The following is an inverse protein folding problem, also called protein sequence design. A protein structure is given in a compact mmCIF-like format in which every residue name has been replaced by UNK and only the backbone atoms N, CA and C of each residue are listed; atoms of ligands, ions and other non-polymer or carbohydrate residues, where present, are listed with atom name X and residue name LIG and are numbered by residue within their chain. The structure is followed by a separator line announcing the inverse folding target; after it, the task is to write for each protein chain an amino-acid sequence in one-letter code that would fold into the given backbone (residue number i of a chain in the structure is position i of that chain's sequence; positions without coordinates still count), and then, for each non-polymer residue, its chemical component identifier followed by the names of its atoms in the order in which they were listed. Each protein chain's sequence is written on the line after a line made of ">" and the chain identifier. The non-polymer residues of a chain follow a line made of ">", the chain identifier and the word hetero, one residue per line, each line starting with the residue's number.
data_IF_050749001630
#
_entry.id   IF_050749001630
#
_cell.length_a   1.000
_cell.length_b   1.000
_cell.length_c   1.000
_cell.angle_alpha   90.00
_cell.angle_beta   90.00
_cell.angle_gamma   90.00
#
_symmetry.space_group_name_H-M   'P 1'
#
loop_
_entity.id
_entity.type
_entity.pdbx_description
1 polymer ?
#
# COMPACT_ATOMS: atom_id res chain seq x y z
N UNK A 1 56.10 -40.29 40.58
CA UNK A 1 54.47 -40.65 40.64
C UNK A 1 53.79 -39.07 40.45
N UNK A 2 53.17 -39.08 39.59
CA UNK A 2 52.59 -37.71 39.18
C UNK A 2 50.93 -38.02 39.66
N UNK A 3 50.39 -37.05 40.56
CA UNK A 3 49.01 -36.69 40.75
C UNK A 3 49.00 -34.80 40.19
N UNK A 4 48.52 -34.90 38.77
CA UNK A 4 47.89 -33.80 38.15
C UNK A 4 46.35 -33.05 38.98
N UNK A 5 46.76 -32.11 39.56
CA UNK A 5 45.42 -31.55 40.21
C UNK A 5 44.30 -30.81 38.78
N UNK A 6 43.32 -31.62 38.92
CA UNK A 6 42.76 -31.08 37.64
C UNK A 6 41.84 -29.34 37.71
N UNK A 7 42.20 -29.11 36.37
CA UNK A 7 41.74 -27.58 36.50
C UNK A 7 40.45 -27.47 36.74
N UNK A 8 39.78 -27.21 37.74
CA UNK A 8 38.08 -26.82 37.92
C UNK A 8 38.12 -26.01 36.57
N UNK A 9 37.68 -26.25 35.66
CA UNK A 9 37.11 -25.32 34.63
C UNK A 9 36.00 -24.68 34.95
N UNK A 10 35.23 -24.13 36.01
CA UNK A 10 34.14 -23.35 36.68
C UNK A 10 33.61 -22.88 35.31
N UNK A 11 33.02 -23.69 34.35
CA UNK A 11 31.86 -23.47 33.50
C UNK A 11 30.55 -22.52 33.64
N UNK A 12 31.12 -21.05 33.55
CA UNK A 12 30.27 -20.14 34.14
C UNK A 12 28.91 -20.59 33.82
N UNK A 13 27.76 -20.74 34.19
CA UNK A 13 26.49 -20.99 33.35
C UNK A 13 26.47 -19.40 33.16
N UNK A 14 26.51 -19.66 31.47
CA UNK A 14 25.81 -18.86 30.26
C UNK A 14 24.43 -18.69 30.84
N UNK A 15 24.11 -17.53 31.44
CA UNK A 15 23.02 -17.02 31.34
C UNK A 15 21.92 -17.14 30.05
N UNK A 16 21.39 -18.29 29.79
CA UNK A 16 20.40 -18.80 29.25
C UNK A 16 19.29 -17.33 29.00
N UNK A 17 19.63 -16.15 28.15
CA UNK A 17 18.76 -15.29 27.84
C UNK A 17 17.68 -15.91 27.21
N UNK A 18 16.38 -16.19 28.13
CA UNK A 18 15.11 -16.57 27.62
C UNK A 18 14.56 -14.95 26.69
N UNK A 19 15.30 -14.92 25.66
CA UNK A 19 14.68 -14.27 24.66
C UNK A 19 13.16 -14.52 24.30
N UNK A 20 12.20 -13.42 24.98
CA UNK A 20 10.93 -13.76 25.29
C UNK A 20 10.35 -12.99 23.67
N UNK A 21 10.24 -14.30 22.85
CA UNK A 21 9.74 -13.92 21.86
C UNK A 21 8.53 -13.83 21.36
N UNK A 22 7.44 -13.46 22.66
CA UNK A 22 5.90 -12.95 22.89
C UNK A 22 6.16 -11.17 22.36
N UNK A 23 7.31 -10.72 23.06
CA UNK A 23 7.21 -8.72 21.92
C UNK A 23 7.71 -8.91 21.06
N UNK A 24 8.28 -9.37 20.64
CA UNK A 24 8.72 -9.75 18.87
C UNK A 24 7.13 -10.03 18.20
N UNK A 25 7.03 -11.25 18.18
CA UNK A 25 6.01 -11.70 17.93
C UNK A 25 5.17 -10.64 18.18
N UNK A 26 4.63 -9.90 18.73
CA UNK A 26 3.76 -9.08 18.60
C UNK A 26 3.88 -7.40 18.09
N UNK A 27 5.25 -7.37 17.99
CA UNK A 27 5.44 -6.53 17.43
C UNK A 27 5.92 -6.35 15.69
N UNK A 28 6.08 -7.71 15.27
CA UNK A 28 5.84 -8.30 14.31
C UNK A 28 4.12 -8.26 13.80
N UNK A 29 3.02 -8.35 14.57
CA UNK A 29 2.13 -8.17 14.14
C UNK A 29 1.05 -7.61 14.04
N UNK A 30 2.00 -5.78 14.79
CA UNK A 30 1.17 -4.45 14.98
C UNK A 30 2.10 -3.46 13.43
N UNK A 31 3.52 -4.57 13.48
CA UNK A 31 4.19 -3.84 12.00
C UNK A 31 3.40 -4.02 10.73
N UNK A 32 2.63 -5.62 11.02
CA UNK A 32 2.28 -6.40 9.68
C UNK A 32 0.85 -5.45 9.30
N UNK A 33 0.10 -5.35 10.72
CA UNK A 33 -1.61 -4.75 10.30
C UNK A 33 -1.38 -3.41 10.31
N UNK A 34 -0.44 -2.51 10.61
CA UNK A 34 0.15 -1.29 9.98
C UNK A 34 0.51 -1.18 8.85
N UNK A 35 1.10 -1.81 8.22
CA UNK A 35 1.29 -2.46 6.49
C UNK A 35 0.19 -2.08 6.02
N UNK A 36 -0.37 -3.38 6.43
CA UNK A 36 -1.61 -3.48 5.96
C UNK A 36 -2.66 -2.37 5.75
N UNK A 37 -2.87 -1.60 6.55
CA UNK A 37 -3.60 -0.70 6.89
C UNK A 37 -3.19 0.43 5.66
N UNK A 38 -2.44 0.88 5.87
CA UNK A 38 -1.35 1.58 5.08
C UNK A 38 -1.37 1.42 3.86
N UNK A 39 -1.60 0.14 3.09
CA UNK A 39 -1.12 -0.07 1.41
C UNK A 39 -2.86 -0.24 1.15
N UNK A 40 -3.98 -0.13 1.56
CA UNK A 40 -5.36 0.02 1.82
C UNK A 40 -5.52 0.97 1.73
N UNK A 41 -5.34 2.54 2.47
CA UNK A 41 -5.00 3.78 2.49
C UNK A 41 -4.75 3.95 0.68
N UNK A 42 -3.87 3.78 0.87
CA UNK A 42 -3.44 4.02 -0.74
C UNK A 42 -3.77 3.41 -2.05
N UNK A 43 -4.57 2.14 -1.92
CA UNK A 43 -5.06 1.61 -2.70
C UNK A 43 -6.45 1.02 -2.03
N UNK A 44 -7.48 2.12 -2.12
CA UNK A 44 -8.70 1.59 -1.40
C UNK A 44 -9.25 0.57 -2.57
N UNK A 45 -9.25 0.19 -3.53
CA UNK A 45 -9.92 -1.05 -4.83
C UNK A 45 -9.59 -2.08 -3.97
N UNK A 46 -8.14 -2.44 -3.32
CA UNK A 46 -7.81 -3.57 -2.90
C UNK A 46 -8.42 -3.98 -1.25
N UNK A 47 -9.20 -3.05 -0.88
CA UNK A 47 -9.84 -3.35 0.84
C UNK A 47 -10.67 -4.13 0.46
N UNK A 48 -10.75 -5.02 1.45
CA UNK A 48 -12.02 -6.16 1.78
C UNK A 48 -13.25 -4.96 1.64
N UNK A 49 -14.39 -5.78 1.09
CA UNK A 49 -15.61 -5.12 1.34
C UNK A 49 -16.35 -4.73 2.31
N UNK A 50 -15.58 -5.26 4.12
CA UNK A 50 -16.20 -4.52 5.40
C UNK A 50 -15.20 -3.29 5.38
N UNK A 51 -14.36 -3.29 4.78
CA UNK A 51 -13.11 -2.32 5.31
C UNK A 51 -13.70 -0.59 4.29
N UNK A 52 -14.16 -1.13 2.69
CA UNK A 52 -14.70 0.12 2.20
C UNK A 52 -15.13 1.33 2.31
N UNK A 53 -16.03 1.20 3.30
CA UNK A 53 -16.91 2.71 3.95
C UNK A 53 -16.11 3.52 4.64
N UNK A 54 -14.91 2.90 5.47
CA UNK A 54 -13.88 3.44 5.90
C UNK A 54 -12.54 4.20 5.14
N UNK A 55 -12.25 3.40 3.88
CA UNK A 55 -11.30 4.36 3.29
C UNK A 55 -11.76 5.55 2.02
N UNK A 56 -10.78 6.27 2.23
CA UNK A 56 -11.49 7.24 1.04
C UNK A 56 -11.59 6.62 -0.43
N UNK A 57 -12.39 7.02 -1.19
CA UNK A 57 -12.78 6.69 -2.53
C UNK A 57 -11.51 7.26 -3.28
N UNK A 58 -10.95 6.83 -4.24
CA UNK A 58 -9.81 7.37 -5.40
C UNK A 58 -10.16 7.49 -6.48
N UNK A 59 -10.18 8.40 -7.33
CA UNK A 59 -10.26 8.58 -8.80
C UNK A 59 -9.30 7.55 -9.08
N UNK A 60 -10.69 7.39 -10.43
CA UNK A 60 -9.28 6.38 -11.47
C UNK A 60 -8.99 7.23 -12.58
N UNK A 61 -7.83 6.81 -12.89
CA UNK A 61 -7.14 7.92 -13.57
C UNK A 61 -7.24 7.06 -14.97
N UNK A 62 -7.88 8.56 -15.80
CA UNK A 62 -8.28 7.32 -17.66
C UNK A 62 -7.41 8.30 -18.54
N UNK A 63 -6.74 7.74 -19.74
CA UNK A 63 -6.42 8.61 -20.92
C UNK A 63 -7.52 9.19 -21.22
N UNK A 64 -7.81 10.13 -21.94
CA UNK A 64 -8.87 10.65 -22.91
C UNK A 64 -8.01 11.63 -24.00
N UNK A 65 -8.33 10.90 -25.41
CA UNK A 65 -7.93 11.62 -26.50
C UNK A 65 -9.41 11.57 -27.69
N UNK A 66 -8.84 12.67 -28.94
CA UNK A 66 -9.57 12.26 -29.87
C UNK A 66 -8.80 11.70 -30.75
N UNK A 67 -9.95 10.59 -31.60
CA UNK A 67 -9.17 9.41 -32.60
C UNK A 67 -9.45 10.19 -34.21
N UNK A 68 -8.75 9.46 -35.16
CA UNK A 68 -8.33 9.89 -36.40
C UNK A 68 -10.33 10.31 -36.85
N UNK A 69 -10.95 9.96 -36.35
CA UNK A 69 -12.78 10.26 -36.98
C UNK A 69 -13.21 11.15 -36.02
N UNK A 70 -12.55 12.12 -35.07
CA UNK A 70 -12.69 12.99 -34.76
C UNK A 70 -13.71 12.50 -33.15
N UNK A 71 -14.16 11.64 -32.86
CA UNK A 71 -14.53 10.76 -31.88
C UNK A 71 -13.63 10.81 -30.75
N UNK A 72 -14.13 11.49 -29.38
CA UNK A 72 -13.86 11.37 -27.96
C UNK A 72 -13.51 9.82 -27.20
N UNK A 73 -12.53 9.02 -27.11
CA UNK A 73 -11.81 8.21 -26.79
C UNK A 73 -11.57 7.74 -25.17
N UNK A 74 -12.17 6.95 -24.35
CA UNK A 74 -11.54 6.87 -23.07
C UNK A 74 -10.88 5.85 -22.65
N UNK A 75 -9.98 5.55 -22.17
CA UNK A 75 -9.30 4.15 -21.83
C UNK A 75 -8.61 4.01 -20.34
N UNK A 76 -8.26 3.02 -20.31
CA UNK A 76 -6.91 2.86 -19.02
C UNK A 76 -6.36 2.58 -19.27
N UNK A 77 -5.85 2.60 -20.81
CA UNK A 77 -4.52 2.19 -21.22
C UNK A 77 -4.12 3.60 -22.15
N UNK A 78 -2.67 3.47 -21.99
CA UNK A 78 -2.66 5.01 -23.11
C UNK A 78 -3.07 4.76 -24.63
N UNK A 79 -3.28 5.73 -25.36
CA UNK A 79 -3.35 5.58 -26.89
C UNK A 79 -2.17 5.60 -27.69
N UNK A 80 -2.80 5.12 -28.70
CA UNK A 80 -1.47 4.58 -29.90
C UNK A 80 -0.70 5.84 -29.80
N UNK A 81 0.96 5.23 -30.34
CA UNK A 81 2.17 5.99 -30.36
C UNK A 81 2.04 7.70 -31.34
N UNK A 82 1.43 9.06 -30.73
CA UNK A 82 1.80 10.33 -31.64
C UNK A 82 0.92 10.27 -31.36
N UNK A 83 -0.34 9.76 -30.33
CA UNK A 83 -1.99 10.51 -29.88
C UNK A 83 -1.40 11.41 -29.00
N UNK A 84 -1.73 12.45 -29.22
CA UNK A 84 -1.72 13.44 -27.96
C UNK A 84 -3.10 13.39 -27.22
N UNK A 85 -2.96 13.04 -25.90
CA UNK A 85 -4.18 12.79 -24.98
C UNK A 85 -4.12 13.85 -23.66
N UNK A 86 -4.80 13.60 -22.72
CA UNK A 86 -5.08 14.14 -21.54
C UNK A 86 -5.37 13.27 -20.58
N UNK A 87 -4.57 12.85 -19.12
CA UNK A 87 -5.04 12.58 -17.97
C UNK A 87 -5.89 13.09 -17.51
N UNK A 88 -7.19 12.21 -17.15
CA UNK A 88 -8.54 13.24 -16.56
C UNK A 88 -8.85 11.80 -15.46
N UNK A 89 -9.04 12.59 -14.55
CA UNK A 89 -9.23 11.62 -13.05
C UNK A 89 -11.18 11.60 -12.68
N UNK A 90 -11.62 9.96 -13.09
CA UNK A 90 -13.02 10.14 -12.99
C UNK A 90 -13.34 9.38 -11.48
N UNK A 91 -14.42 10.02 -10.73
CA UNK A 91 -15.13 9.78 -9.98
C UNK A 91 -16.28 9.03 -9.93
N UNK A 92 -16.34 7.60 -9.68
CA UNK A 92 -17.91 6.90 -10.15
C UNK A 92 -19.06 7.54 -9.55
N UNK A 93 -18.56 7.98 -8.20
CA UNK A 93 -19.80 8.57 -7.36
C UNK A 93 -19.84 10.53 -7.60
N UNK A 94 -19.25 10.72 -8.49
CA UNK A 94 -18.95 12.34 -8.76
C UNK A 94 -19.77 12.43 -10.45
N UNK A 95 -20.97 12.71 -10.04
CA UNK A 95 -22.05 13.41 -11.39
C UNK A 95 -21.80 14.30 -11.31
N UNK A 96 -20.29 15.43 -11.25
CA UNK A 96 -20.71 16.52 -11.20
C UNK A 96 -20.65 17.16 -12.19
N UNK A 97 -22.06 17.69 -12.40
CA UNK A 97 -22.66 18.82 -13.92
C UNK A 97 -21.51 20.21 -13.34
N UNK A 98 -20.31 20.42 -14.32
CA UNK A 98 -19.70 21.69 -14.25
C UNK A 98 -20.66 22.99 -13.91
N UNK A 99 -20.48 23.63 -12.66
CA UNK A 99 -21.41 24.60 -12.75
C UNK A 99 -20.51 25.88 -13.59
N UNK A 100 -20.82 26.01 -14.75
CA UNK A 100 -20.69 27.26 -15.52
C UNK A 100 -21.03 28.39 -14.76
N UNK A 101 -20.92 29.02 -14.14
CA UNK A 101 -20.98 30.45 -13.34
C UNK A 101 -19.78 30.89 -12.85
N UNK A 102 -18.77 32.01 -13.07
CA UNK A 102 -19.50 33.18 -13.69
C UNK A 102 -18.38 33.73 -14.37
N UNK A 103 -18.04 34.14 -15.87
CA UNK A 103 -17.77 35.15 -16.93
C UNK A 103 -18.82 35.99 -16.63
N UNK A 104 -19.11 36.77 -15.62
CA UNK A 104 -19.21 38.80 -16.14
C UNK A 104 -18.42 39.32 -16.48
#
# INVERSE_FOLDING_TARGET
>A
MMARRRRQDDLSPRSRSSHNLRPLILSVLVIGALGLLGYWFFNPQAAPGWLRDYVPEAPTRLYKWTDSQGKLQYSNSPPPTGVKYELVDYWENANVIPNQSAGD
#
